data_IF_274627676275
#
_entry.id   IF_274627676275
#
_cell.length_a   1.000
_cell.length_b   1.000
_cell.length_c   1.000
_cell.angle_alpha   90.00
_cell.angle_beta   90.00
_cell.angle_gamma   90.00
#
_symmetry.space_group_name_H-M   'P 1'
#
loop_
_entity.id
_entity.type
_entity.pdbx_description
1 polymer ?
#
# COMPACT_ATOMS: atom_id res chain seq x y z
N UNK A 1 27.44 12.80 -6.31
CA UNK A 1 26.68 11.10 -6.85
C UNK A 1 25.96 11.87 -7.67
N UNK A 2 25.56 11.42 -9.08
CA UNK A 2 24.56 11.93 -9.63
C UNK A 2 23.57 10.69 -9.54
N UNK A 3 21.73 11.05 -8.99
CA UNK A 3 20.79 10.03 -9.31
C UNK A 3 21.03 8.83 -9.99
N UNK A 4 21.02 7.89 -10.03
CA UNK A 4 20.80 7.35 -10.31
C UNK A 4 19.29 6.94 -10.76
N UNK A 5 18.31 7.23 -12.33
CA UNK A 5 17.05 7.39 -12.53
C UNK A 5 17.07 5.79 -12.55
N UNK A 6 16.17 5.45 -10.97
CA UNK A 6 15.91 4.52 -11.37
C UNK A 6 13.83 4.47 -11.98
N UNK A 7 13.42 3.58 -13.13
CA UNK A 7 12.09 3.74 -13.12
C UNK A 7 11.50 3.55 -11.99
N UNK A 8 12.30 2.93 -11.09
CA UNK A 8 11.05 2.93 -9.43
C UNK A 8 10.83 3.81 -8.71
N UNK A 9 9.61 3.76 -8.25
CA UNK A 9 8.65 4.75 -7.38
C UNK A 9 9.31 4.68 -5.85
N UNK A 10 9.08 3.61 -5.31
CA UNK A 10 9.87 2.79 -4.10
C UNK A 10 10.78 1.29 -4.81
N UNK A 11 11.47 1.55 -3.93
CA UNK A 11 12.69 0.70 -3.75
C UNK A 11 13.51 0.20 -2.30
N UNK A 12 13.16 -1.11 -1.59
CA UNK A 12 13.41 -1.50 -0.81
C UNK A 12 14.57 -2.59 -0.53
N UNK A 13 15.97 -2.26 -0.04
CA UNK A 13 17.08 -3.39 -0.37
C UNK A 13 17.70 -3.80 1.09
N UNK A 14 17.37 -4.79 0.76
CA UNK A 14 17.71 -5.62 2.29
C UNK A 14 17.72 -5.41 3.67
N UNK A 15 16.25 -5.25 3.18
CA UNK A 15 15.66 -3.98 4.69
C UNK A 15 15.49 -4.70 5.87
N UNK A 16 15.59 -4.38 7.14
CA UNK A 16 15.47 -5.17 8.27
C UNK A 16 15.09 -4.46 9.26
N UNK A 17 13.90 -4.77 9.56
CA UNK A 17 13.45 -3.52 10.69
C UNK A 17 13.01 -4.26 11.64
N UNK A 18 12.82 -3.33 13.28
CA UNK A 18 12.36 -4.14 14.55
C UNK A 18 11.60 -3.13 15.24
N UNK A 19 10.87 -3.46 16.03
CA UNK A 19 9.41 -3.17 17.09
C UNK A 19 10.36 -3.79 18.63
N UNK A 20 10.21 -2.56 19.52
CA UNK A 20 11.03 -3.22 20.80
C UNK A 20 11.74 -4.22 20.94
N UNK A 21 12.87 -4.35 20.22
CA UNK A 21 14.07 -5.40 19.59
C UNK A 21 13.69 -6.36 18.86
N UNK A 22 12.23 -6.63 19.06
CA UNK A 22 11.85 -7.91 17.72
C UNK A 22 12.35 -7.72 16.51
N UNK A 23 12.93 -8.93 15.52
CA UNK A 23 13.04 -8.52 14.17
C UNK A 23 11.11 -8.74 13.26
N UNK A 24 10.55 -7.83 12.79
CA UNK A 24 9.51 -8.14 12.38
C UNK A 24 9.77 -7.80 11.08
N UNK A 25 10.39 -7.69 10.10
CA UNK A 25 11.18 -7.85 8.89
C UNK A 25 12.71 -8.39 8.69
N UNK A 26 12.61 -8.97 7.57
CA UNK A 26 13.54 -9.85 8.04
C UNK A 26 14.27 -9.84 6.02
N UNK A 27 15.40 -9.31 6.00
CA UNK A 27 16.27 -9.08 4.37
C UNK A 27 14.76 -8.81 3.28
N UNK A 28 13.74 -8.32 3.62
CA UNK A 28 13.46 -7.67 2.52
C UNK A 28 13.65 -7.16 1.33
N UNK A 29 13.42 -7.06 0.26
CA UNK A 29 13.31 -7.05 -1.47
C UNK A 29 12.90 -6.34 -1.78
N UNK A 30 12.18 -6.01 -2.20
CA UNK A 30 11.06 -5.07 -2.85
C UNK A 30 11.21 -3.25 -4.06
N UNK A 31 11.00 -3.93 -5.01
CA UNK A 31 10.77 -2.86 -6.24
C UNK A 31 9.24 -2.83 -6.98
N UNK A 32 9.19 -1.21 -6.46
CA UNK A 32 7.98 -0.98 -7.53
C UNK A 32 7.71 0.06 -8.34
N UNK A 33 7.74 -0.13 -10.04
CA UNK A 33 7.77 0.76 -10.57
C UNK A 33 6.71 1.70 -10.75
N UNK A 34 7.36 3.02 -11.44
CA UNK A 34 6.35 3.95 -11.39
C UNK A 34 5.30 3.77 -12.32
N UNK A 35 4.02 4.39 -11.84
CA UNK A 35 2.86 3.72 -12.29
C UNK A 35 2.13 2.41 -12.42
N UNK A 36 3.17 1.48 -11.45
CA UNK A 36 2.58 0.02 -11.36
C UNK A 36 1.99 0.02 -10.11
N UNK A 37 0.57 -0.86 -10.08
CA UNK A 37 -0.09 -1.57 -8.66
C UNK A 37 0.44 -2.32 -8.26
N UNK A 38 1.33 -3.04 -6.93
CA UNK A 38 1.50 -3.88 -6.49
C UNK A 38 0.65 -4.85 -5.64
N UNK A 39 0.52 -5.71 -5.35
CA UNK A 39 -0.24 -6.56 -4.28
C UNK A 39 0.75 -7.24 -3.27
N UNK A 40 0.67 -6.92 -1.99
CA UNK A 40 1.56 -7.87 -1.29
C UNK A 40 0.62 -8.77 -0.46
N UNK A 41 0.35 -10.14 -0.70
CA UNK A 41 -0.07 -10.97 0.17
C UNK A 41 0.55 -11.30 1.16
N UNK A 42 0.30 -12.52 2.30
CA UNK A 42 0.18 -13.54 2.72
C UNK A 42 -0.27 -13.13 4.29
N UNK A 43 0.12 -14.42 5.56
CA UNK A 43 -1.10 -15.06 6.39
C UNK A 43 -0.45 -13.68 7.26
N UNK A 44 -1.83 -13.62 8.85
CA UNK A 44 -1.96 -12.68 9.81
C UNK A 44 -0.17 -13.14 10.45
N UNK A 45 0.16 -11.71 10.62
CA UNK A 45 1.00 -11.94 11.65
C UNK A 45 2.57 -11.91 10.69
N UNK A 46 2.27 -11.84 9.28
CA UNK A 46 3.35 -11.98 8.46
C UNK A 46 4.80 -10.85 8.42
N UNK A 47 4.00 -9.47 8.95
CA UNK A 47 5.05 -7.78 8.90
C UNK A 47 4.09 -7.13 7.51
N UNK A 48 2.57 -7.87 6.81
CA UNK A 48 2.62 -6.70 5.88
C UNK A 48 2.26 -5.39 6.25
N UNK A 49 1.36 -5.15 7.48
CA UNK A 49 1.52 -4.11 7.97
C UNK A 49 2.40 -2.92 8.40
N UNK A 50 3.08 -3.83 9.40
CA UNK A 50 4.39 -3.54 9.72
C UNK A 50 5.53 -2.75 8.52
N UNK A 51 5.37 -3.80 6.69
CA UNK A 51 6.23 -2.92 6.44
C UNK A 51 5.42 -2.01 5.77
N UNK A 52 3.95 -1.64 5.44
CA UNK A 52 3.53 -0.20 5.10
C UNK A 52 3.71 0.81 5.99
N UNK A 53 3.89 0.19 7.51
CA UNK A 53 4.37 1.89 8.39
C UNK A 53 5.54 2.15 8.35
N UNK A 54 6.56 1.08 8.29
CA UNK A 54 7.84 1.44 8.06
C UNK A 54 8.20 2.18 6.92
N UNK A 55 7.64 1.96 5.65
CA UNK A 55 7.52 3.04 4.53
C UNK A 55 7.20 4.52 4.75
N UNK A 56 6.18 4.25 5.24
CA UNK A 56 5.15 5.67 6.23
C UNK A 56 6.42 6.56 7.17
N UNK A 57 7.21 5.64 7.24
CA UNK A 57 8.33 6.12 8.59
C UNK A 57 7.71 6.17 9.70
N UNK A 58 6.35 5.36 10.48
CA UNK A 58 6.53 5.50 11.70
C UNK A 58 7.13 5.28 12.88
N UNK A 59 7.63 5.86 13.52
CA UNK A 59 9.03 5.51 14.37
C UNK A 59 8.74 4.44 15.25
N UNK A 60 8.22 3.84 15.71
CA UNK A 60 8.23 2.40 16.19
C UNK A 60 8.66 1.57 15.73
N UNK A 61 8.81 1.69 14.25
CA UNK A 61 9.47 0.87 13.54
C UNK A 61 10.94 1.24 12.65
N UNK A 62 12.05 0.51 13.60
CA UNK A 62 13.30 0.84 13.31
C UNK A 62 13.88 0.19 12.59
N UNK A 63 14.38 0.58 11.44
CA UNK A 63 15.20 0.18 10.35
C UNK A 63 16.62 0.11 11.51
N UNK A 64 17.11 -1.46 10.91
CA UNK A 64 18.50 -1.81 11.72
C UNK A 64 19.38 -2.03 10.18
N UNK A 65 19.03 -2.44 9.16
CA UNK A 65 19.94 -2.57 8.36
C UNK A 65 19.00 -2.42 6.55
N UNK A 66 19.37 -2.38 5.93
CA UNK A 66 18.92 -2.23 4.41
C UNK A 66 18.75 -0.49 4.07
N UNK A 67 17.85 -0.08 3.12
CA UNK A 67 17.50 0.88 2.88
C UNK A 67 16.45 1.05 2.01
N UNK A 68 15.60 2.79 2.14
CA UNK A 68 14.53 2.57 1.69
C UNK A 68 15.05 3.78 0.30
N UNK A 69 14.37 3.55 -1.00
CA UNK A 69 15.00 4.35 -1.90
C UNK A 69 12.95 4.98 -1.94
N UNK A 70 12.83 6.35 -2.48
CA UNK A 70 11.50 6.76 -2.99
C UNK A 70 11.55 7.66 -4.10
N UNK A 71 11.33 7.97 -5.72
CA UNK A 71 11.75 8.06 -6.59
C UNK A 71 12.92 8.26 -6.26
N UNK A 72 14.35 7.50 -6.34
CA UNK A 72 15.59 7.42 -5.69
C UNK A 72 15.85 8.46 -5.01
N UNK A 73 15.61 8.50 -4.04
CA UNK A 73 15.45 9.63 -2.83
C UNK A 73 16.08 8.67 -1.84
N UNK A 74 17.18 8.73 -0.74
CA UNK A 74 16.78 7.53 0.75
C UNK A 74 16.17 8.19 1.32
N UNK A 75 15.26 7.75 1.83
CA UNK A 75 13.91 8.23 3.00
C UNK A 75 14.10 7.23 4.38
N UNK A 76 14.83 6.53 3.84
CA UNK A 76 15.45 5.30 5.42
C UNK A 76 14.99 5.90 6.46
N UNK A 77 15.23 7.24 6.80
CA UNK A 77 15.42 7.63 8.01
C UNK A 77 14.65 8.91 8.05
N UNK A 78 14.01 9.17 7.20
CA UNK A 78 13.01 10.45 7.06
C UNK A 78 11.63 10.22 7.69
N UNK A 79 11.74 11.29 8.32
CA UNK A 79 9.78 11.56 9.29
C UNK A 79 9.19 11.38 8.51
N UNK A 80 8.06 11.20 8.78
CA UNK A 80 6.44 10.88 8.16
C UNK A 80 6.42 12.01 7.29
N UNK A 81 6.52 13.06 8.18
CA UNK A 81 5.79 14.44 7.43
C UNK A 81 6.73 14.81 6.04
N UNK A 82 8.27 14.67 5.82
CA UNK A 82 8.70 14.61 4.96
C UNK A 82 8.58 13.54 3.66
N UNK A 83 8.00 12.26 4.04
CA UNK A 83 7.78 11.34 3.40
C UNK A 83 6.35 11.60 2.73
N UNK A 84 4.84 12.28 3.70
CA UNK A 84 4.32 13.03 2.86
C UNK A 84 4.34 13.74 2.06
N UNK A 85 5.39 14.81 2.07
CA UNK A 85 5.32 15.80 1.13
C UNK A 85 6.02 15.16 0.09
N UNK A 86 6.97 14.30 0.36
CA UNK A 86 7.48 13.64 -1.03
C UNK A 86 6.13 12.84 -2.39
N UNK A 87 4.94 13.06 -1.80
CA UNK A 87 4.01 12.29 -2.64
C UNK A 87 3.88 10.98 -1.87
N UNK A 88 3.72 10.17 -1.04
CA UNK A 88 3.28 9.09 -0.28
C UNK A 88 1.71 9.25 0.66
N UNK A 89 1.09 8.07 0.58
CA UNK A 89 -0.37 8.77 1.03
C UNK A 89 -0.56 7.33 1.70
N UNK A 90 -1.14 6.91 2.76
CA UNK A 90 -1.79 6.01 3.39
C UNK A 90 -3.40 5.44 3.70
N UNK A 91 -3.97 4.25 2.98
CA UNK A 91 -5.39 4.11 3.85
C UNK A 91 -5.61 2.76 4.18
N UNK A 92 -5.73 3.48 5.97
CA UNK A 92 -5.51 2.53 7.12
C UNK A 92 -6.44 1.47 7.10
N UNK A 93 -6.22 0.21 7.37
CA UNK A 93 -6.78 -1.06 7.64
C UNK A 93 -8.43 -0.38 8.63
N UNK A 94 -7.88 0.27 9.58
CA UNK A 94 -8.27 0.77 10.82
C UNK A 94 -8.58 1.93 11.15
N UNK A 95 -8.72 2.98 10.48
CA UNK A 95 -8.43 4.46 10.81
C UNK A 95 -8.96 4.59 12.34
N UNK A 96 -8.86 5.66 13.47
CA UNK A 96 -9.40 6.29 14.44
C UNK A 96 -10.69 7.12 13.84
N UNK A 97 -11.48 6.88 14.86
CA UNK A 97 -12.55 8.17 14.94
C UNK A 97 -11.93 9.10 15.57
N UNK A 98 -12.11 10.62 15.09
CA UNK A 98 -11.32 11.82 15.43
C UNK A 98 -12.57 12.58 15.79
N UNK A 99 -12.58 12.67 17.26
CA UNK A 99 -13.91 13.68 18.04
C UNK A 99 -13.47 15.40 17.74
N UNK A 100 -14.13 16.00 17.03
CA UNK A 100 -13.70 17.57 17.45
C UNK A 100 -13.15 17.71 16.30
N UNK A 101 -12.66 17.09 14.98
CA UNK A 101 -12.42 16.91 13.89
C UNK A 101 -12.87 16.87 12.65
N UNK A 102 -13.55 17.93 11.68
CA UNK A 102 -14.79 17.57 11.16
C UNK A 102 -14.01 17.00 9.47
N UNK A 103 -14.71 15.62 9.10
CA UNK A 103 -14.13 16.10 7.96
C UNK A 103 -14.07 17.04 6.93
N UNK A 104 -14.68 17.71 6.20
CA UNK A 104 -15.05 18.64 5.91
C UNK A 104 -13.73 19.65 6.36
N UNK A 105 -13.37 19.72 7.31
CA UNK A 105 -11.88 20.50 7.58
C UNK A 105 -10.82 19.85 7.02
N UNK A 106 -10.28 18.55 7.13
CA UNK A 106 -9.34 17.71 6.87
C UNK A 106 -9.53 18.05 5.14
N UNK A 107 -10.60 17.66 4.40
CA UNK A 107 -10.49 17.88 3.19
C UNK A 107 -10.26 19.45 2.32
N UNK A 108 -10.58 20.39 3.11
CA UNK A 108 -10.21 21.58 3.05
C UNK A 108 -8.59 22.25 2.80
N UNK A 109 -8.16 21.30 4.13
CA UNK A 109 -7.10 21.74 3.99
C UNK A 109 -5.79 20.90 3.34
N UNK A 110 -6.35 19.63 2.96
CA UNK A 110 -5.55 18.85 2.11
C UNK A 110 -5.62 19.28 0.51
N UNK A 111 -6.84 19.89 0.07
CA UNK A 111 -7.12 20.43 -1.85
C UNK A 111 -6.58 21.83 -1.57
N UNK A 112 -6.31 22.46 -3.02
CA UNK A 112 -6.43 23.46 -3.29
C UNK A 112 -7.31 24.88 -3.10
N UNK A 113 -8.85 24.29 -3.26
CA UNK A 113 -9.67 24.43 -2.95
C UNK A 113 -11.27 24.06 -2.30
N UNK A 114 -12.45 25.01 -2.27
CA UNK A 114 -13.28 24.06 -1.52
C UNK A 114 -13.98 23.51 -3.13
N UNK A 115 -13.89 24.15 -3.88
CA UNK A 115 -14.60 23.33 -5.27
C UNK A 115 -14.20 21.69 -5.60
N UNK A 116 -13.28 21.94 -5.35
CA UNK A 116 -12.61 20.35 -5.33
C UNK A 116 -13.00 19.37 -4.57
N UNK A 117 -13.63 19.99 -3.48
CA UNK A 117 -13.65 19.06 -1.96
C UNK A 117 -15.27 18.84 -2.63
N UNK A 118 -16.16 19.60 -3.37
CA UNK A 118 -17.49 18.88 -4.00
C UNK A 118 -17.56 17.91 -4.96
N UNK A 119 -16.56 18.45 -5.54
CA UNK A 119 -16.71 17.25 -7.12
C UNK A 119 -15.70 15.94 -6.16
N UNK A 120 -14.69 15.52 -5.17
CA UNK A 120 -14.42 14.84 -4.68
C UNK A 120 -15.51 13.67 -3.93
N UNK A 121 -16.36 14.66 -3.61
CA UNK A 121 -17.63 13.93 -2.72
C UNK A 121 -17.94 13.39 -3.60
N UNK A 122 -18.59 13.81 -4.77
CA UNK A 122 -19.71 13.50 -5.46
C UNK A 122 -18.92 12.21 -6.72
N UNK A 123 -17.55 12.21 -7.27
CA UNK A 123 -16.65 10.93 -7.40
C UNK A 123 -17.29 10.15 -6.34
N UNK A 124 -16.67 10.03 -5.47
CA UNK A 124 -16.79 8.78 -3.95
C UNK A 124 -18.31 8.30 -4.15
N UNK A 125 -19.47 9.33 -4.22
CA UNK A 125 -20.88 9.00 -4.33
C UNK A 125 -21.13 8.90 -2.80
N UNK A 126 -20.38 9.95 -1.94
CA UNK A 126 -20.58 10.36 -0.50
C UNK A 126 -21.91 11.52 0.26
N UNK A 127 -22.40 11.55 0.98
CA UNK A 127 -23.11 12.51 1.16
C UNK A 127 -22.57 13.72 1.75
N UNK A 128 -22.93 15.16 1.32
CA UNK A 128 -22.24 15.94 1.91
C UNK A 128 -22.45 16.34 3.46
N UNK A 129 -23.41 15.58 3.66
CA UNK A 129 -23.85 15.99 5.29
C UNK A 129 -22.16 15.15 5.98
N UNK A 130 -21.47 14.78 5.41
CA UNK A 130 -20.30 14.28 6.13
C UNK A 130 -19.60 15.11 6.65
N UNK A 131 -19.43 16.18 5.39
CA UNK A 131 -18.44 16.73 5.63
C UNK A 131 -18.77 17.69 7.35
N UNK A 132 -19.50 17.76 7.81
CA UNK A 132 -20.02 18.54 9.05
C UNK A 132 -19.23 17.47 9.94
N UNK A 133 -19.64 16.25 9.96
CA UNK A 133 -19.49 15.24 10.79
C UNK A 133 -17.92 14.82 11.39
N UNK A 134 -17.57 14.58 12.50
CA UNK A 134 -16.33 14.12 13.05
C UNK A 134 -15.86 13.17 12.03
N UNK A 135 -14.56 13.12 11.72
CA UNK A 135 -13.80 12.19 10.91
C UNK A 135 -14.45 10.35 11.16
N UNK A 136 -15.06 9.77 10.67
CA UNK A 136 -15.27 8.24 10.86
C UNK A 136 -15.83 7.83 12.20
N UNK A 137 -16.25 9.35 13.25
CA UNK A 137 -17.27 8.69 14.19
C UNK A 137 -18.46 8.39 13.91
N UNK A 138 -19.04 7.26 13.89
CA UNK A 138 -20.76 6.85 13.85
C UNK A 138 -20.59 6.55 12.65
N UNK A 139 -19.35 6.30 11.88
CA UNK A 139 -19.33 5.66 10.10
C UNK A 139 -19.44 4.38 10.08
N UNK A 140 -20.35 3.98 9.04
CA UNK A 140 -20.62 2.19 8.92
C UNK A 140 -18.89 1.70 8.23
N UNK A 141 -18.99 0.49 8.10
CA UNK A 141 -17.51 0.27 7.48
C UNK A 141 -17.57 0.92 6.30
N UNK A 142 -18.12 0.69 5.00
CA UNK A 142 -18.32 1.08 4.17
C UNK A 142 -18.44 2.49 3.84
N UNK A 143 -18.58 3.58 4.85
CA UNK A 143 -18.44 4.97 4.75
C UNK A 143 -17.49 5.15 5.42
N UNK A 144 -16.54 4.38 6.36
CA UNK A 144 -15.50 4.63 6.93
C UNK A 144 -14.29 4.51 5.89
N UNK A 145 -14.13 3.56 4.77
CA UNK A 145 -13.91 3.41 3.48
C UNK A 145 -13.29 4.48 2.36
N UNK A 146 -14.99 4.72 2.38
CA UNK A 146 -15.08 5.72 1.49
C UNK A 146 -14.30 7.62 1.58
N UNK A 147 -14.67 7.42 2.90
CA UNK A 147 -14.01 8.38 3.92
C UNK A 147 -12.52 8.30 3.77
N UNK A 148 -11.45 7.45 4.12
CA UNK A 148 -10.88 7.07 3.87
C UNK A 148 -9.68 7.37 2.32
N UNK A 149 -10.61 6.67 1.22
CA UNK A 149 -10.32 6.90 -0.32
C UNK A 149 -10.60 8.22 -0.76
N UNK A 150 -11.40 9.29 0.03
CA UNK A 150 -11.61 10.53 0.34
C UNK A 150 -10.56 11.11 0.21
N UNK A 151 -9.86 11.26 1.31
CA UNK A 151 -9.08 11.54 2.07
C UNK A 151 -7.75 11.87 1.16
N UNK A 152 -7.21 10.16 0.91
CA UNK A 152 -6.30 10.09 -0.23
C UNK A 152 -6.63 10.79 -1.35
N UNK A 153 -7.69 10.93 -2.26
CA UNK A 153 -7.92 11.56 -3.60
C UNK A 153 -7.75 13.21 -3.15
N UNK A 154 -7.81 13.37 -1.85
CA UNK A 154 -7.55 14.54 -1.52
C UNK A 154 -6.33 15.28 -1.46
N UNK A 155 -5.59 14.07 -1.00
CA UNK A 155 -3.89 14.46 -0.86
C UNK A 155 -3.47 14.36 -2.18
N UNK A 156 -3.83 13.76 -3.17
CA UNK A 156 -3.00 13.94 -4.41
C UNK A 156 -1.80 13.05 -4.48
N UNK A 157 -1.41 11.93 -3.99
CA UNK A 157 -0.03 11.45 -3.36
C UNK A 157 0.43 10.90 -5.04
N UNK A 158 1.36 10.65 -5.07
CA UNK A 158 1.91 10.29 -6.72
C UNK A 158 1.93 8.39 -6.17
N UNK A 159 2.15 8.08 -4.83
CA UNK A 159 2.08 6.52 -4.50
C UNK A 159 1.03 6.13 -3.53
N UNK A 160 0.25 5.68 -3.76
CA UNK A 160 -0.58 5.67 -2.48
C UNK A 160 -0.62 3.94 -1.81
N UNK A 161 -0.58 4.01 -0.46
CA UNK A 161 -0.33 2.38 0.19
C UNK A 161 -1.84 2.08 0.86
N UNK A 162 -2.35 0.91 0.67
CA UNK A 162 -3.60 0.30 1.07
C UNK A 162 -3.11 -0.41 1.93
N UNK A 163 -3.98 -0.85 3.26
CA UNK A 163 -3.98 -1.81 4.33
C UNK A 163 -5.15 -2.63 4.26
N UNK A 164 -5.62 -3.51 3.33
CA UNK A 164 -6.74 -4.11 3.40
C UNK A 164 -8.13 -3.13 3.25
N UNK A 165 -8.44 -2.60 2.43
CA UNK A 165 -8.98 -1.82 1.75
C UNK A 165 -10.28 -2.39 1.57
N UNK A 166 -10.47 -3.89 1.61
CA UNK A 166 -11.79 -4.74 1.68
C UNK A 166 -11.97 -5.48 2.75
N UNK A 167 -11.23 -5.43 3.80
CA UNK A 167 -11.59 -5.43 5.28
C UNK A 167 -12.92 -5.02 6.17
N UNK A 168 -13.31 -6.09 6.46
CA UNK A 168 -14.59 -4.86 6.88
C UNK A 168 -15.90 -4.19 6.19
N UNK A 169 -16.16 -4.56 4.55
CA UNK A 169 -16.42 -4.25 4.11
C UNK A 169 -17.59 -5.71 3.48
N UNK A 170 -18.96 -5.14 3.14
CA UNK A 170 -19.77 -6.24 2.60
C UNK A 170 -19.83 -6.08 1.38
N UNK A 171 -20.01 -7.57 0.43
CA UNK A 171 -20.11 -7.49 -1.14
C UNK A 171 -20.31 -6.44 -2.33
N UNK A 172 -21.76 -5.73 -1.73
CA UNK A 172 -22.17 -4.70 -2.70
C UNK A 172 -20.94 -3.60 -2.59
N UNK A 173 -20.97 -3.01 -0.70
CA UNK A 173 -19.64 -1.81 -1.09
C UNK A 173 -18.62 -2.41 -1.57
N UNK A 174 -18.11 -3.73 -1.57
CA UNK A 174 -16.40 -4.20 -2.19
C UNK A 174 -16.24 -3.38 -3.76
N UNK A 175 -17.63 -3.64 -4.51
CA UNK A 175 -17.54 -3.42 -5.86
C UNK A 175 -17.45 -2.13 -5.57
N UNK A 176 -18.26 -1.14 -5.11
CA UNK A 176 -18.11 0.23 -5.35
C UNK A 176 -16.47 0.75 -4.71
N UNK A 177 -16.16 0.60 -3.38
CA UNK A 177 -14.86 0.93 -2.28
C UNK A 177 -13.61 0.18 -3.74
N UNK A 178 -13.95 -1.09 -4.58
CA UNK A 178 -12.89 -1.38 -5.39
C UNK A 178 -12.94 -0.13 -6.97
N UNK A 179 -13.89 -0.50 -7.50
CA UNK A 179 -14.54 0.44 -8.56
C UNK A 179 -13.84 1.87 -8.10
N UNK A 180 -13.41 2.66 -6.90
CA UNK A 180 -13.37 3.71 -6.25
C UNK A 180 -11.87 3.98 -6.36
N UNK A 181 -11.19 2.24 -5.64
CA UNK A 181 -9.61 2.36 -5.40
C UNK A 181 -9.21 2.42 -7.13
N UNK A 182 -9.29 1.66 -8.34
CA UNK A 182 -9.30 1.20 -9.42
C UNK A 182 -9.14 2.53 -10.53
N UNK A 183 -10.24 3.68 -9.93
CA UNK A 183 -10.35 5.26 -10.97
C UNK A 183 -9.27 5.37 -10.18
N UNK A 184 -8.82 5.51 -8.99
CA UNK A 184 -7.71 6.47 -8.26
C UNK A 184 -6.73 6.26 -8.67
N UNK A 185 -6.31 4.69 -9.09
CA UNK A 185 -4.59 4.32 -9.26
C UNK A 185 -4.35 4.16 -10.88
N UNK A 186 -5.57 4.57 -11.67
CA UNK A 186 -5.26 4.53 -13.05
C UNK A 186 -4.11 5.65 -13.73
N UNK A 187 -3.21 6.28 -12.53
CA UNK A 187 -2.21 6.98 -13.06
C UNK A 187 -1.60 7.39 -12.43
N UNK A 188 -1.26 5.94 -11.26
CA UNK A 188 -0.49 6.50 -10.05
C UNK A 188 0.03 5.04 -9.46
N UNK A 189 1.33 5.20 -8.66
CA UNK A 189 2.12 3.88 -8.09
C UNK A 189 0.87 3.49 -6.78
N UNK A 190 0.80 1.83 -6.82
CA UNK A 190 0.29 1.40 -5.35
C UNK A 190 1.01 0.12 -4.86
N UNK A 191 1.34 0.27 -3.44
CA UNK A 191 1.06 -1.08 -2.92
C UNK A 191 -0.27 -1.45 -1.78
N UNK A 192 -1.18 -2.47 -2.33
CA UNK A 192 -2.11 -3.14 -1.66
C UNK A 192 -1.48 -3.96 -1.11
N UNK A 193 -2.31 -3.96 0.39
CA UNK A 193 -2.25 -5.24 1.05
C UNK A 193 -3.47 -5.80 1.52
N UNK A 194 -3.48 -7.07 1.21
CA UNK A 194 -4.90 -7.79 1.22
C UNK A 194 -4.37 -9.41 1.69
N UNK A 195 -5.23 -9.97 2.56
CA UNK A 195 -5.11 -11.07 2.92
C UNK A 195 -6.32 -12.38 2.14
N UNK A 196 -7.13 -11.69 1.46
CA UNK A 196 -8.12 -12.21 0.75
C UNK A 196 -8.82 -12.45 -0.61
N UNK A 197 -7.89 -11.33 -1.02
CA UNK A 197 -7.53 -11.19 -2.49
C UNK A 197 -9.24 -10.97 -3.12
N UNK A 198 -10.11 -10.65 -2.39
CA UNK A 198 -11.70 -10.49 -3.00
C UNK A 198 -11.52 -8.88 -3.97
N UNK A 199 -10.65 -7.60 -3.55
CA UNK A 199 -10.16 -6.96 -3.85
C UNK A 199 -10.15 -6.94 -5.32
N UNK A 200 -9.10 -7.98 -5.83
CA UNK A 200 -8.49 -7.75 -7.02
C UNK A 200 -9.83 -8.28 -8.24
N UNK A 201 -11.02 -8.49 -8.12
CA UNK A 201 -11.81 -8.56 -8.94
C UNK A 201 -12.34 -7.10 -9.71
N UNK A 202 -11.93 -5.78 -9.05
CA UNK A 202 -11.97 -4.31 -9.31
C UNK A 202 -10.91 -3.96 -9.36
N UNK A 203 -9.94 -4.26 -8.94
CA UNK A 203 -8.54 -3.41 -9.22
C UNK A 203 -7.77 -4.06 -9.27
N UNK A 204 -7.11 -3.20 -11.04
CA UNK A 204 -6.22 -4.02 -11.83
C UNK A 204 -4.67 -3.92 -11.37
N UNK A 205 -4.02 -5.06 -10.91
CA UNK A 205 -2.69 -5.32 -10.28
C UNK A 205 -1.51 -6.04 -11.16
N UNK A 206 -0.45 -4.87 -11.22
CA UNK A 206 0.46 -5.77 -12.24
C UNK A 206 1.33 -6.52 -11.89
N UNK A 207 1.34 -6.65 -10.73
CA UNK A 207 2.36 -8.09 -9.58
C UNK A 207 2.24 -7.98 -7.89
N UNK A 208 2.19 -9.55 -7.90
CA UNK A 208 1.98 -9.76 -6.56
C UNK A 208 3.20 -10.32 -5.96
N UNK A 209 3.40 -10.06 -4.52
CA UNK A 209 4.20 -10.56 -3.54
C UNK A 209 3.90 -10.83 -2.81
N UNK A 210 4.52 -12.13 -1.66
CA UNK A 210 4.00 -13.24 -0.74
C UNK A 210 5.07 -12.75 0.28
N UNK A 211 4.36 -12.20 1.43
CA UNK A 211 5.56 -11.82 2.20
C UNK A 211 4.94 -13.26 3.85
N UNK A 212 5.88 -13.74 4.13
CA UNK A 212 6.36 -15.25 5.08
C UNK A 212 7.57 -14.96 6.02
N UNK A 213 6.89 -14.86 6.96
CA UNK A 213 8.11 -15.07 8.42
C UNK A 213 8.89 -13.98 8.09
N UNK A 214 8.21 -12.47 7.68
CA UNK A 214 9.05 -11.39 8.00
C UNK A 214 9.98 -10.65 6.55
N UNK A 215 9.69 -12.13 5.70
CA UNK A 215 10.42 -12.08 4.36
C UNK A 215 9.24 -12.42 2.63
N UNK A 216 9.99 -11.86 1.86
CA UNK A 216 8.78 -11.72 0.90
C UNK A 216 9.40 -13.28 0.17
N UNK A 217 8.98 -13.81 -0.18
CA UNK A 217 9.47 -15.84 -0.48
C UNK A 217 8.90 -15.51 -2.38
N UNK A 218 7.76 -15.26 -2.39
CA UNK A 218 7.49 -15.41 -3.96
C UNK A 218 7.08 -13.95 -4.97
N UNK A 219 6.96 -14.02 -5.69
CA UNK A 219 6.27 -12.70 -6.85
C UNK A 219 6.12 -13.42 -8.02
N UNK A 220 5.19 -13.02 -8.85
CA UNK A 220 4.31 -13.06 -9.99
C UNK A 220 3.20 -12.23 -10.31
N UNK A 221 2.54 -13.08 -11.12
CA UNK A 221 1.20 -12.28 -11.73
C UNK A 221 0.27 -12.34 -10.40
N UNK A 222 -0.55 -11.44 -10.38
CA UNK A 222 -1.81 -11.45 -9.29
C UNK A 222 -2.59 -12.53 -8.98
N UNK A 223 -3.22 -12.24 -10.23
CA UNK A 223 -4.60 -14.01 -10.14
C UNK A 223 -3.86 -15.09 -10.16
N UNK A 224 -2.91 -15.58 -10.78
CA UNK A 224 -2.17 -17.23 -10.35
C UNK A 224 -1.52 -16.98 -8.93
N UNK A 225 -0.87 -16.53 -8.63
CA UNK A 225 -0.63 -16.29 -6.77
C UNK A 225 -1.57 -16.45 -6.12
N UNK A 226 -2.79 -15.72 -6.43
CA UNK A 226 -3.78 -15.81 -5.24
C UNK A 226 -4.91 -17.00 -5.76
N UNK A 227 -4.75 -17.85 -6.82
CA UNK A 227 -5.10 -18.75 -7.09
C UNK A 227 -4.47 -19.96 -6.53
N UNK A 228 -3.44 -20.13 -6.47
CA UNK A 228 -2.39 -21.17 -5.74
C UNK A 228 -2.42 -21.08 -4.35
N UNK A 229 -2.51 -19.57 -3.77
CA UNK A 229 -3.13 -19.56 -2.54
C UNK A 229 -4.06 -19.79 -1.71
N UNK A 230 -5.21 -19.85 -2.47
CA UNK A 230 -7.17 -20.35 -2.34
C UNK A 230 -6.89 -21.45 -2.16
N UNK A 231 -6.19 -22.19 -2.92
CA UNK A 231 -5.98 -23.56 -3.88
C UNK A 231 -5.35 -24.61 -2.64
N UNK A 232 -3.69 -24.33 -2.66
CA UNK A 232 -2.93 -25.08 -1.59
C UNK A 232 -2.49 -24.42 -0.42
N UNK A 233 -2.50 -22.74 0.29
CA UNK A 233 -2.40 -21.91 0.99
C UNK A 233 -1.07 -21.76 1.12
N UNK A 234 -0.53 -21.10 2.00
CA UNK A 234 0.86 -19.67 1.86
C UNK A 234 2.07 -20.76 1.61
N UNK A 235 2.08 -22.38 2.22
CA UNK A 235 2.34 -23.72 2.62
C UNK A 235 3.58 -23.60 0.97
N UNK A 236 2.41 -23.65 -0.27
CA UNK A 236 3.36 -23.56 -1.82
C UNK A 236 4.46 -22.55 -1.81
N UNK A 237 3.82 -21.64 -1.72
CA UNK A 237 4.80 -20.62 -2.24
C UNK A 237 6.32 -20.60 -1.23
N UNK A 238 6.25 -21.08 -0.51
CA UNK A 238 7.78 -21.59 0.36
C UNK A 238 8.52 -22.68 -0.30
N UNK A 239 7.54 -23.69 -0.90
CA UNK A 239 8.70 -24.83 -1.52
C UNK A 239 8.12 -24.56 -3.11
N UNK A 240 7.84 -22.90 -3.96
CA UNK A 240 7.67 -22.76 -5.12
C UNK A 240 9.33 -22.64 -5.51
N UNK A 241 9.49 -23.23 -6.88
CA UNK A 241 10.59 -23.28 -7.22
C UNK A 241 11.29 -21.38 -7.73
N UNK A 242 10.41 -20.43 -7.75
CA UNK A 242 10.99 -18.80 -7.77
C UNK A 242 11.13 -18.52 -6.65
N UNK A 243 11.53 -19.39 -5.33
CA UNK A 243 11.97 -18.65 -4.10
C UNK A 243 13.39 -19.43 -4.05
N UNK A 244 13.77 -19.92 -5.23
CA UNK A 244 15.73 -19.65 -5.45
C UNK A 244 16.09 -18.37 -5.86
N UNK A 245 16.85 -17.49 -4.57
CA UNK A 245 17.28 -16.53 -4.95
C UNK A 245 17.83 -16.58 -6.21
N UNK A 246 18.07 -15.57 -6.67
CA UNK A 246 18.68 -15.10 -8.52
C UNK A 246 20.17 -15.58 -7.81
N UNK A 247 20.94 -16.64 -8.41
CA UNK A 247 22.20 -16.76 -7.81
C UNK A 247 23.07 -15.94 -8.49
N UNK A 248 23.74 -14.56 -7.95
CA UNK A 248 24.65 -13.92 -8.22
C UNK A 248 25.89 -14.26 -9.24
N UNK A 249 25.72 -13.98 -10.68
CA UNK A 249 26.46 -14.00 -11.85
C UNK A 249 26.48 -15.41 -12.53
N UNK A 250 25.64 -15.33 -13.53
CA UNK A 250 26.25 -16.12 -14.84
C UNK A 250 25.47 -14.80 -16.00
N UNK A 251 26.18 -13.62 -16.21
CA UNK A 251 25.84 -13.17 -17.72
C UNK A 251 26.32 -14.68 -18.73
N UNK A 252 25.63 -15.17 -19.18
CA UNK A 252 25.56 -16.19 -20.25
C UNK A 252 24.59 -15.67 -21.59
N UNK A 253 26.69 -15.07 -21.69
CA UNK A 253 26.86 -14.28 -23.68
C UNK A 253 26.03 -15.62 -24.83
N UNK A 254 25.37 -15.68 -25.11
CA UNK A 254 24.42 -15.78 -26.08
C UNK A 254 24.72 -15.13 -27.57
N UNK A 255 25.76 -15.26 -28.29
CA UNK A 255 26.12 -14.54 -29.30
C UNK A 255 25.95 -16.40 -30.33
N UNK A 256 25.32 -16.55 -31.13
CA UNK A 256 24.82 -16.99 -32.58
C UNK A 256 23.44 -17.31 -32.82
#
# INVERSE_FOLDING_TARGET
>A
MKPVLTDNVLEMQDLTVQVSGKKILNDVNLEIPDGEVHVLFGPNGSGKSSLLMTVLGIPIYKVVSGSILFKGKDVTHMPINERVKLGMSVAFQNPPAIRGVKLGGILEHLTANKKEVGTLMEKVKFPQEFLNRDVNLGFSGGEVKKSEILQVLAQDSDFVMLDEPDSGVDVENLQVVGNLINDMLLKKSALLITHQGHILRYVNADKAHVLINSTIVCSGEPVNLLTQILNEGYGWCMKCPKTMKPQQGQRTSLLH
#
